data_IF_104620984372
#
_entry.id   IF_104620984372
#
_cell.length_a   1.000
_cell.length_b   1.000
_cell.length_c   1.000
_cell.angle_alpha   90.00
_cell.angle_beta   90.00
_cell.angle_gamma   90.00
#
_symmetry.space_group_name_H-M   'P 1'
#
loop_
_entity.id
_entity.type
_entity.pdbx_description
1 polymer ?
#
# COMPACT_ATOMS: atom_id res chain seq x y z
N UNK A 1 3.52 -1.85 -11.27
CA UNK A 1 4.77 -2.01 -10.41
C UNK A 1 5.31 -3.55 -11.04
N UNK A 2 4.38 -4.69 -10.90
CA UNK A 2 5.30 -6.04 -11.16
C UNK A 2 5.39 -6.28 -12.50
N UNK A 3 4.46 -5.64 -13.30
CA UNK A 3 4.48 -5.99 -14.85
C UNK A 3 6.03 -5.08 -15.57
N UNK A 4 6.32 -3.86 -14.32
CA UNK A 4 7.36 -2.92 -14.64
C UNK A 4 8.75 -3.95 -14.44
N UNK A 5 8.79 -4.45 -13.18
CA UNK A 5 9.84 -5.58 -12.88
C UNK A 5 10.19 -6.47 -13.92
N UNK A 6 8.89 -7.08 -14.45
CA UNK A 6 8.93 -8.14 -15.09
C UNK A 6 9.92 -7.46 -16.92
N UNK A 7 9.00 -6.50 -17.41
CA UNK A 7 9.46 -6.44 -18.68
C UNK A 7 10.96 -5.96 -18.62
N UNK A 8 11.49 -5.10 -17.48
CA UNK A 8 13.01 -4.27 -17.63
C UNK A 8 13.53 -5.36 -16.85
N UNK A 9 13.62 -6.89 -16.29
CA UNK A 9 14.25 -7.66 -15.92
C UNK A 9 13.88 -9.01 -16.49
N UNK A 10 13.02 -8.98 -17.53
CA UNK A 10 13.12 -10.23 -18.24
C UNK A 10 12.25 -11.86 -17.52
N UNK A 11 11.98 -11.31 -15.87
CA UNK A 11 11.38 -11.95 -15.11
C UNK A 11 10.06 -12.24 -15.25
N UNK A 12 9.02 -13.73 -14.77
CA UNK A 12 7.77 -14.00 -15.26
C UNK A 12 6.92 -13.21 -14.27
N UNK A 13 5.92 -13.08 -14.11
CA UNK A 13 4.96 -12.60 -13.20
C UNK A 13 5.29 -13.03 -11.74
N UNK A 14 5.79 -13.99 -11.44
CA UNK A 14 5.42 -15.05 -10.25
C UNK A 14 6.40 -14.37 -9.47
N UNK A 15 8.16 -14.39 -10.45
CA UNK A 15 9.53 -14.16 -10.21
C UNK A 15 9.38 -12.68 -9.48
N UNK A 16 8.20 -11.81 -10.65
CA UNK A 16 8.90 -10.29 -10.28
C UNK A 16 7.70 -10.00 -9.06
N UNK A 17 6.60 -10.74 -8.99
CA UNK A 17 5.79 -10.46 -7.86
C UNK A 17 6.54 -11.04 -6.50
N UNK A 18 7.83 -12.43 -6.73
CA UNK A 18 8.57 -12.30 -5.17
C UNK A 18 9.45 -11.58 -5.14
N UNK A 19 10.27 -11.13 -6.66
CA UNK A 19 11.23 -9.98 -6.02
C UNK A 19 10.87 -8.71 -5.46
N UNK A 20 9.55 -8.04 -5.93
CA UNK A 20 8.93 -7.36 -5.28
C UNK A 20 8.84 -7.18 -3.85
N UNK A 21 9.07 -8.68 -3.01
CA UNK A 21 8.32 -8.40 -1.76
C UNK A 21 9.37 -8.84 -0.83
N UNK A 22 10.41 -9.49 -1.73
CA UNK A 22 11.77 -10.18 -1.03
C UNK A 22 13.26 -9.21 -1.40
N UNK A 23 12.99 -8.68 -2.49
CA UNK A 23 14.07 -7.65 -3.31
C UNK A 23 15.01 -9.15 -3.96
N UNK A 24 16.27 -8.18 -4.16
CA UNK A 24 16.80 -9.34 -5.12
C UNK A 24 17.06 -8.91 -6.38
N UNK A 25 16.67 -7.43 -6.82
CA UNK A 25 16.84 -6.79 -8.22
C UNK A 25 18.47 -6.05 -7.76
N UNK A 26 18.43 -5.52 -9.11
CA UNK A 26 19.53 -4.93 -9.04
C UNK A 26 19.08 -3.61 -8.89
N UNK A 27 20.77 -2.77 -8.15
CA UNK A 27 21.00 -1.52 -8.07
C UNK A 27 20.29 -0.37 -8.72
N UNK A 28 19.90 -0.47 -9.61
CA UNK A 28 18.59 0.56 -10.87
C UNK A 28 17.86 0.34 -10.56
N UNK A 29 16.54 -0.67 -9.83
CA UNK A 29 15.61 -0.93 -9.38
C UNK A 29 14.72 0.53 -8.68
N UNK A 30 15.68 0.37 -7.51
CA UNK A 30 15.12 1.81 -6.34
C UNK A 30 15.07 2.84 -7.54
N UNK A 31 16.00 3.59 -8.18
CA UNK A 31 15.78 5.01 -8.96
C UNK A 31 14.98 4.85 -10.26
N UNK A 32 14.72 3.83 -10.79
CA UNK A 32 14.05 3.54 -12.24
C UNK A 32 13.03 2.86 -12.26
N UNK A 33 12.66 2.33 -11.32
CA UNK A 33 11.54 1.64 -11.07
C UNK A 33 10.24 2.05 -9.80
N UNK A 34 11.24 1.65 -8.79
CA UNK A 34 10.34 1.73 -7.61
C UNK A 34 10.28 2.96 -7.35
N UNK A 35 10.93 4.32 -7.63
CA UNK A 35 10.87 5.67 -7.08
C UNK A 35 9.82 6.08 -8.02
N UNK A 36 9.81 5.83 -9.53
CA UNK A 36 8.65 6.10 -10.07
C UNK A 36 7.72 5.78 -10.26
N UNK A 37 7.54 4.86 -9.51
CA UNK A 37 5.98 3.94 -9.24
C UNK A 37 5.68 4.78 -7.97
N UNK A 38 6.19 4.89 -6.79
CA UNK A 38 5.85 5.64 -5.81
C UNK A 38 5.46 6.57 -6.29
N UNK A 39 5.76 7.85 -7.28
CA UNK A 39 5.55 9.07 -7.80
C UNK A 39 4.39 9.32 -8.10
N UNK A 40 3.97 8.05 -9.39
CA UNK A 40 3.07 8.18 -9.86
C UNK A 40 1.49 7.08 -9.00
N UNK A 41 2.06 7.04 -7.57
CA UNK A 41 0.97 6.72 -6.84
C UNK A 41 0.77 7.89 -6.61
N UNK A 42 1.17 8.84 -5.96
CA UNK A 42 1.52 10.04 -5.33
C UNK A 42 0.13 10.98 -6.28
N UNK A 43 0.56 10.61 -7.55
CA UNK A 43 0.12 11.87 -8.43
C UNK A 43 -1.88 11.33 -8.58
N UNK A 44 -2.07 9.98 -8.43
CA UNK A 44 -3.08 9.48 -7.88
C UNK A 44 -3.78 9.98 -7.12
N UNK A 45 -3.10 9.85 -5.92
CA UNK A 45 -3.58 9.45 -4.78
C UNK A 45 -4.07 11.74 -5.18
N UNK A 46 -3.43 12.31 -5.38
CA UNK A 46 -3.15 13.53 -5.23
C UNK A 46 -4.78 14.09 -6.30
N UNK A 47 -4.79 13.22 -7.28
CA UNK A 47 -5.89 13.64 -8.26
C UNK A 47 -6.60 13.46 -7.73
N UNK A 48 -7.26 12.02 -7.21
CA UNK A 48 -8.44 11.59 -6.30
C UNK A 48 -9.18 12.52 -5.50
N UNK A 49 -7.90 13.35 -4.68
CA UNK A 49 -8.40 14.00 -3.13
C UNK A 49 -9.41 15.08 -3.95
N UNK A 50 -8.64 16.04 -5.19
CA UNK A 50 -9.16 16.83 -6.02
C UNK A 50 -10.23 16.89 -6.57
N UNK A 51 -10.69 15.52 -6.94
CA UNK A 51 -11.80 15.33 -7.51
C UNK A 51 -12.96 14.79 -6.49
N UNK A 52 -12.08 14.81 -5.22
CA UNK A 52 -13.24 14.59 -4.20
C UNK A 52 -13.46 16.00 -3.42
N UNK A 53 -12.86 16.92 -3.16
CA UNK A 53 -12.99 18.48 -2.62
C UNK A 53 -13.65 18.94 -3.75
N UNK A 54 -13.56 19.05 -5.50
CA UNK A 54 -14.34 19.40 -6.01
C UNK A 54 -15.67 19.04 -6.31
N UNK A 55 -16.13 17.88 -5.77
CA UNK A 55 -17.66 17.44 -5.71
C UNK A 55 -18.40 17.00 -4.26
N UNK A 56 -17.60 17.71 -3.20
CA UNK A 56 -18.24 17.34 -1.90
C UNK A 56 -18.19 19.00 -1.36
N UNK A 57 -19.17 18.89 -0.88
CA UNK A 57 -19.01 20.22 0.21
C UNK A 57 -17.80 19.52 1.46
N UNK A 58 -17.37 19.10 1.48
CA UNK A 58 -15.79 19.14 2.49
C UNK A 58 -14.40 19.28 1.21
N UNK A 59 -13.56 20.57 2.04
CA UNK A 59 -13.26 21.41 1.47
C UNK A 59 -11.27 20.87 1.73
N UNK A 60 -11.46 20.00 2.65
CA UNK A 60 -9.85 19.21 3.17
C UNK A 60 -10.43 17.61 4.01
N UNK A 61 -9.49 16.56 3.68
CA UNK A 61 -9.77 15.92 4.89
C UNK A 61 -8.45 15.50 5.76
N UNK A 62 -9.02 15.06 7.36
CA UNK A 62 -8.11 15.19 8.37
C UNK A 62 -6.79 13.96 8.05
N UNK A 63 -6.96 12.49 7.61
CA UNK A 63 -5.92 12.39 7.56
C UNK A 63 -6.30 11.17 5.95
N UNK A 64 -4.89 10.32 5.89
CA UNK A 64 -4.81 9.41 4.81
C UNK A 64 -5.03 7.90 5.34
N UNK A 65 -5.88 6.95 4.92
CA UNK A 65 -5.10 5.42 5.28
C UNK A 65 -4.95 4.63 4.11
N UNK A 66 -4.07 4.34 4.36
CA UNK A 66 -3.37 3.60 2.31
C UNK A 66 -3.67 2.26 3.00
N UNK A 67 -4.43 1.53 2.19
CA UNK A 67 -4.82 -0.12 2.20
C UNK A 67 -4.14 -0.75 0.88
N UNK A 68 -3.93 -2.28 0.55
CA UNK A 68 -4.04 -2.91 0.15
C UNK A 68 -2.45 -3.02 -0.35
N UNK A 69 -2.02 -4.39 -1.29
CA UNK A 69 -0.76 -4.96 -0.49
C UNK A 69 0.48 -3.90 -1.36
N UNK A 70 -0.08 -2.69 -1.82
CA UNK A 70 1.32 -1.79 -2.50
C UNK A 70 1.56 -0.35 -1.05
N UNK A 71 0.27 -0.91 -0.02
CA UNK A 71 0.71 0.30 0.84
C UNK A 71 2.17 -0.02 1.60
N UNK A 72 2.19 -1.48 1.65
CA UNK A 72 3.55 -2.05 2.18
C UNK A 72 4.64 -1.88 1.60
N UNK A 73 4.68 -0.82 0.77
CA UNK A 73 6.15 -0.19 -0.26
C UNK A 73 6.86 0.45 1.02
N UNK A 74 7.88 0.51 1.11
CA UNK A 74 8.73 1.28 2.40
C UNK A 74 8.83 2.56 1.73
N UNK A 75 8.74 3.85 2.55
CA UNK A 75 8.29 5.16 2.24
C UNK A 75 7.04 5.62 2.20
N UNK A 76 6.39 4.99 1.46
CA UNK A 76 5.60 5.02 0.10
C UNK A 76 4.62 6.39 1.36
N UNK A 77 4.58 6.03 2.35
CA UNK A 77 3.39 6.59 3.29
C UNK A 77 3.90 8.16 4.21
N UNK A 78 5.38 7.86 3.94
CA UNK A 78 6.10 9.00 4.20
C UNK A 78 5.85 10.26 2.61
N UNK A 79 5.98 9.62 1.64
CA UNK A 79 6.54 10.57 0.56
C UNK A 79 5.04 10.92 0.44
N UNK A 80 3.51 10.19 0.49
CA UNK A 80 2.50 10.96 0.57
C UNK A 80 1.91 11.91 1.11
N UNK A 81 2.47 11.55 2.44
CA UNK A 81 2.57 12.87 4.07
C UNK A 81 3.30 14.20 3.42
N UNK A 82 4.43 13.86 3.03
CA UNK A 82 5.18 15.10 2.72
C UNK A 82 4.21 15.82 2.01
N UNK A 83 3.90 15.71 1.03
CA UNK A 83 3.55 16.11 -0.66
C UNK A 83 2.10 16.54 -0.09
N UNK A 84 1.15 15.54 0.51
CA UNK A 84 0.12 16.21 0.59
C UNK A 84 -0.32 16.78 1.94
N UNK A 85 0.94 17.00 2.85
CA UNK A 85 0.56 17.94 4.16
C UNK A 85 -1.00 16.84 5.13
N UNK A 86 -0.95 16.31 5.26
CA UNK A 86 -2.11 15.30 5.79
C UNK A 86 -1.77 14.33 6.30
N UNK A 87 -2.06 13.74 7.97
CA UNK A 87 -1.71 12.43 8.12
C UNK A 87 -1.52 11.46 7.47
N UNK A 88 -0.58 10.64 7.60
CA UNK A 88 -0.85 9.35 6.56
C UNK A 88 -0.54 7.98 7.22
N UNK A 89 -1.13 6.55 6.77
CA UNK A 89 -1.11 5.81 8.25
C UNK A 89 -1.19 4.53 7.21
N UNK A 90 -0.11 3.59 7.44
CA UNK A 90 -0.82 2.19 7.03
C UNK A 90 -2.08 1.61 7.49
N UNK A 91 -3.04 0.91 6.77
CA UNK A 91 -3.94 0.23 7.14
C UNK A 91 -3.74 -1.00 8.31
N UNK A 92 -3.78 -0.64 9.32
CA UNK A 92 -3.77 -2.22 10.32
C UNK A 92 -5.00 -2.73 10.95
N UNK A 93 -5.80 -3.57 10.36
CA UNK A 93 -7.42 -3.94 10.56
C UNK A 93 -7.26 -5.37 11.79
N UNK A 94 -5.90 -5.93 12.17
CA UNK A 94 -5.53 -6.48 13.24
C UNK A 94 -5.04 -5.56 14.75
N UNK A 95 -4.75 -4.28 14.39
CA UNK A 95 -4.34 -3.46 15.82
C UNK A 95 -4.45 -4.07 17.18
N UNK A 96 -5.55 -4.28 17.32
CA UNK A 96 -6.22 -4.33 18.58
C UNK A 96 -6.71 -6.00 18.95
N UNK A 97 -6.32 -6.98 17.64
CA UNK A 97 -7.15 -8.21 17.50
C UNK A 97 -6.16 -8.99 18.45
N UNK A 98 -6.98 -10.44 19.36
CA UNK A 98 -5.91 -11.36 19.83
C UNK A 98 -5.77 -11.95 18.42
N UNK A 99 -4.39 -12.41 18.38
CA UNK A 99 -3.89 -13.41 17.29
C UNK A 99 -3.69 -14.74 17.97
N UNK A 100 -4.61 -15.80 17.34
CA UNK A 100 -4.22 -17.35 17.97
C UNK A 100 -2.62 -17.50 17.71
N UNK A 101 -2.03 -18.62 18.96
CA UNK A 101 -0.68 -19.34 18.27
C UNK A 101 -0.15 -19.79 16.85
N UNK A 102 -1.84 -20.29 16.41
CA UNK A 102 -1.39 -20.80 15.27
C UNK A 102 -0.97 -19.90 13.65
N UNK A 103 -1.57 -18.28 13.98
CA UNK A 103 -1.04 -17.31 13.49
C UNK A 103 0.73 -16.85 13.20
N UNK A 104 0.95 -16.63 11.88
CA UNK A 104 2.53 -15.93 12.49
C UNK A 104 2.14 -14.72 12.11
N UNK A 105 2.35 -13.89 12.98
CA UNK A 105 2.24 -12.47 13.49
C UNK A 105 3.16 -11.89 12.49
N UNK A 106 3.77 -11.65 11.81
CA UNK A 106 4.82 -10.99 11.16
C UNK A 106 4.19 -11.72 9.75
N UNK A 107 3.82 -12.58 9.50
CA UNK A 107 3.36 -12.60 8.16
C UNK A 107 1.86 -11.85 7.79
N UNK A 108 1.28 -12.02 8.96
CA UNK A 108 0.00 -11.28 9.02
C UNK A 108 0.43 -9.65 9.01
N UNK A 109 1.19 -8.89 9.86
CA UNK A 109 1.95 -7.61 10.09
C UNK A 109 2.21 -7.53 8.53
N UNK A 110 2.80 -8.16 8.31
CA UNK A 110 3.27 -7.84 6.63
C UNK A 110 1.79 -7.37 5.45
N UNK A 111 1.46 -8.53 6.00
CA UNK A 111 0.10 -8.83 5.04
C UNK A 111 -1.32 -7.94 5.32
N UNK A 112 -0.66 -7.58 6.71
CA UNK A 112 -2.31 -6.43 7.52
C UNK A 112 -3.03 -5.62 6.59
N UNK A 113 -2.37 -4.52 5.53
CA UNK A 113 -3.40 -3.22 4.66
C UNK A 113 -3.54 -4.42 3.29
N UNK A 114 -3.45 -4.87 3.31
CA UNK A 114 -4.09 -6.03 2.04
C UNK A 114 -5.44 -7.07 2.68
N UNK A 115 -5.48 -7.26 3.70
CA UNK A 115 -6.24 -7.63 4.16
C UNK A 115 -7.85 -7.22 4.78
N UNK A 116 -8.06 -5.83 5.17
CA UNK A 116 -8.99 -5.33 5.41
C UNK A 116 -10.08 -5.59 4.77
N UNK A 117 -10.22 -6.15 3.54
CA UNK A 117 -11.79 -6.32 2.82
C UNK A 117 -12.02 -7.72 3.41
N UNK A 118 -10.81 -8.86 3.22
CA UNK A 118 -11.02 -10.10 4.28
C UNK A 118 -11.33 -9.77 5.58
N UNK A 119 -10.83 -8.86 5.99
CA UNK A 119 -11.20 -8.48 7.84
C UNK A 119 -12.94 -7.88 7.89
N UNK A 120 -13.75 -7.02 6.97
CA UNK A 120 -14.75 -6.70 6.80
C UNK A 120 -15.73 -7.57 6.31
N UNK A 121 -15.07 -8.65 5.78
CA UNK A 121 -16.25 -9.50 5.00
C UNK A 121 -17.19 -10.66 6.54
N UNK A 122 -15.32 -11.23 6.82
CA UNK A 122 -15.36 -11.58 8.62
C UNK A 122 -16.50 -10.88 9.47
N UNK A 123 -16.01 -9.69 9.77
CA UNK A 123 -16.54 -9.01 10.71
C UNK A 123 -18.21 -9.02 10.36
N UNK A 124 -18.75 -9.13 9.21
CA UNK A 124 -20.30 -9.09 9.09
C UNK A 124 -21.32 -10.24 9.80
N UNK A 125 -20.09 -11.46 10.27
CA UNK A 125 -20.57 -12.42 10.94
C UNK A 125 -21.43 -12.50 12.37
N UNK A 126 -20.14 -10.92 12.99
CA UNK A 126 -21.03 -10.55 14.19
C UNK A 126 -22.02 -9.11 14.35
N UNK A 127 -22.77 -8.39 13.05
CA UNK A 127 -23.61 -8.05 12.92
C UNK A 127 -24.89 -8.58 13.91
#
# INVERSE_FOLDING_TARGET
LTEEIMRRYGLSFEEAGMAKKQGGLPDDYEPEVLEPFKESILQQVSRALQFFYSSSQFGDVDHVVLAGGCAAIEGLDELIEERLGHGVTIANPFADMSLSPKVNAQALSNDAPSLMIACGLALRSFD
#
